data_IF_513865672009
#
_entry.id   IF_513865672009
#
_cell.length_a   1.000
_cell.length_b   1.000
_cell.length_c   1.000
_cell.angle_alpha   90.00
_cell.angle_beta   90.00
_cell.angle_gamma   90.00
#
_symmetry.space_group_name_H-M   'P 1'
#
loop_
_entity.id
_entity.type
_entity.pdbx_description
1 polymer ?
#
# COMPACT_ATOMS: atom_id res chain seq x y z
N UNK A 1 -21.99 24.59 4.57
CA UNK A 1 -20.68 24.08 5.36
C UNK A 1 -19.96 25.18 5.63
N UNK A 2 -19.71 25.25 6.67
CA UNK A 2 -18.47 26.43 7.68
C UNK A 2 -17.61 25.94 7.84
N UNK A 3 -16.33 26.62 7.61
CA UNK A 3 -15.04 27.19 7.03
C UNK A 3 -14.71 26.64 8.76
N UNK A 4 -14.76 26.13 8.92
CA UNK A 4 -14.09 25.93 10.84
C UNK A 4 -13.51 25.27 11.42
N UNK A 5 -12.55 23.94 10.60
CA UNK A 5 -12.26 22.66 10.88
C UNK A 5 -10.97 22.97 10.24
N UNK A 6 -9.90 23.70 10.35
CA UNK A 6 -8.80 24.01 9.48
C UNK A 6 -7.57 23.64 10.79
N UNK A 7 -8.25 24.25 11.50
CA UNK A 7 -7.12 24.60 13.24
C UNK A 7 -6.66 23.87 13.76
N UNK A 8 -6.81 22.43 13.76
CA UNK A 8 -6.10 21.70 14.71
C UNK A 8 -5.21 20.78 13.86
N UNK A 9 -3.80 21.27 13.63
CA UNK A 9 -2.57 20.69 13.10
C UNK A 9 -1.84 20.27 14.37
N UNK A 10 -2.54 18.98 14.73
CA UNK A 10 -1.53 18.21 15.55
C UNK A 10 -0.23 17.68 14.76
N UNK A 11 0.94 17.78 15.28
CA UNK A 11 2.35 18.10 14.77
C UNK A 11 2.36 16.36 14.84
N UNK A 12 2.74 15.84 13.08
CA UNK A 12 3.48 14.49 12.86
C UNK A 12 4.72 14.24 13.48
N UNK A 13 4.84 13.76 13.89
CA UNK A 13 5.95 13.36 14.58
C UNK A 13 6.84 12.21 14.97
N UNK A 14 5.51 11.09 14.92
CA UNK A 14 5.22 9.64 15.65
C UNK A 14 4.58 8.82 15.00
N UNK A 15 4.13 9.17 13.23
CA UNK A 15 3.45 7.96 12.52
C UNK A 15 4.81 7.33 11.76
N UNK A 16 4.52 6.03 11.24
CA UNK A 16 5.56 4.94 11.13
C UNK A 16 5.49 4.39 9.72
N UNK A 17 4.05 5.19 9.10
CA UNK A 17 4.14 5.49 7.35
C UNK A 17 5.12 6.20 7.13
N UNK A 18 4.74 7.54 7.87
CA UNK A 18 5.70 8.76 7.90
C UNK A 18 7.22 7.78 7.86
N UNK A 19 7.42 7.17 8.75
CA UNK A 19 8.74 7.06 8.57
C UNK A 19 9.28 6.26 7.28
N UNK A 20 8.85 5.27 6.34
CA UNK A 20 8.79 4.89 5.05
C UNK A 20 8.87 6.00 4.30
N UNK A 21 7.78 7.14 4.55
CA UNK A 21 8.03 7.82 3.12
C UNK A 21 9.15 9.49 3.68
N UNK A 22 8.81 9.52 4.66
CA UNK A 22 10.11 10.69 5.33
C UNK A 22 11.50 9.72 5.40
N UNK A 23 11.66 8.42 5.49
CA UNK A 23 13.34 7.99 5.45
C UNK A 23 13.44 8.18 3.96
N UNK A 24 13.01 7.83 3.36
CA UNK A 24 12.97 8.32 1.84
C UNK A 24 13.15 9.82 1.07
N UNK A 25 12.36 10.70 1.74
CA UNK A 25 12.21 12.29 1.31
C UNK A 25 13.53 12.56 1.65
N UNK A 26 14.36 12.45 3.18
CA UNK A 26 15.41 13.00 3.70
C UNK A 26 16.54 12.55 2.41
N UNK A 27 16.78 11.34 2.24
CA UNK A 27 17.44 10.40 1.91
C UNK A 27 17.76 10.66 0.34
N UNK A 28 16.57 11.37 0.10
CA UNK A 28 16.47 11.44 -1.65
C UNK A 28 17.09 12.80 -1.67
N UNK A 29 16.63 13.45 -0.62
CA UNK A 29 16.87 15.18 -0.53
C UNK A 29 18.82 15.11 -0.05
N UNK A 30 19.36 14.35 0.70
CA UNK A 30 20.63 14.47 1.33
C UNK A 30 21.44 13.46 0.14
N UNK A 31 20.75 12.39 -0.41
CA UNK A 31 21.32 12.14 -1.77
C UNK A 31 20.86 12.76 -3.13
N UNK A 32 20.81 14.15 -2.86
CA UNK A 32 19.97 14.99 -3.97
C UNK A 32 19.66 13.60 -5.09
N UNK A 33 18.67 12.53 -4.86
CA UNK A 33 18.17 11.99 -6.16
C UNK A 33 17.42 13.40 -7.27
N UNK A 34 18.28 13.48 -8.70
CA UNK A 34 18.03 14.19 -9.76
C UNK A 34 16.72 14.12 -10.30
N UNK A 35 16.06 13.51 -9.63
CA UNK A 35 14.32 13.46 -10.57
C UNK A 35 13.06 13.70 -9.65
N UNK A 36 13.36 14.14 -8.45
CA UNK A 36 12.00 14.82 -7.80
C UNK A 36 11.91 16.34 -9.07
N UNK A 37 12.76 16.78 -9.70
CA UNK A 37 12.20 17.62 -11.21
C UNK A 37 11.89 16.79 -12.30
N UNK A 38 11.85 15.65 -12.05
CA UNK A 38 11.22 15.19 -13.14
C UNK A 38 8.99 15.07 -13.05
N UNK A 39 9.19 14.99 -11.58
CA UNK A 39 7.69 15.10 -11.21
C UNK A 39 6.83 16.26 -12.47
N UNK A 40 7.47 17.19 -12.62
CA UNK A 40 6.33 18.29 -13.10
C UNK A 40 6.33 17.88 -14.86
N UNK A 41 7.63 17.43 -15.05
CA UNK A 41 7.78 16.86 -16.43
C UNK A 41 6.60 15.93 -16.97
N UNK A 42 6.85 15.16 -16.03
CA UNK A 42 5.30 13.78 -15.91
C UNK A 42 4.10 14.15 -15.83
N UNK A 43 3.26 15.49 -15.23
CA UNK A 43 3.09 16.00 -15.08
C UNK A 43 2.12 16.61 -16.46
N UNK A 44 3.01 17.31 -16.89
CA UNK A 44 3.10 18.43 -17.91
C UNK A 44 2.92 17.04 -19.43
N UNK A 45 3.52 15.79 -19.33
CA UNK A 45 3.20 14.60 -20.33
C UNK A 45 1.87 14.13 -20.15
N UNK A 46 1.33 14.01 -18.92
CA UNK A 46 -0.02 13.32 -18.87
C UNK A 46 -1.15 14.52 -19.13
N UNK A 47 -0.81 15.66 -18.66
CA UNK A 47 -1.51 16.79 -19.25
C UNK A 47 -1.68 17.02 -20.78
N UNK A 48 -0.94 16.78 -21.58
CA UNK A 48 -0.51 17.49 -22.88
C UNK A 48 -0.18 16.39 -23.79
N UNK A 49 0.50 14.77 -23.22
CA UNK A 49 0.94 13.45 -23.90
C UNK A 49 -0.87 13.42 -25.10
N UNK A 50 -0.01 12.50 -25.69
CA UNK A 50 -1.15 11.60 -26.64
C UNK A 50 -1.15 10.19 -25.47
N UNK A 51 -2.46 9.75 -26.17
CA UNK A 51 -3.11 8.91 -25.72
C UNK A 51 -2.16 7.65 -25.27
N UNK A 52 -1.02 7.19 -26.20
CA UNK A 52 -0.02 6.24 -25.72
C UNK A 52 0.68 6.70 -24.27
N UNK A 53 0.94 7.75 -24.47
CA UNK A 53 1.87 8.53 -22.91
C UNK A 53 0.95 8.45 -21.65
N UNK A 54 -0.69 8.50 -22.06
CA UNK A 54 -1.20 8.91 -20.73
C UNK A 54 -1.57 7.27 -20.46
N UNK A 55 -1.45 6.00 -21.11
CA UNK A 55 -1.70 4.89 -21.07
C UNK A 55 -0.40 4.28 -20.33
N UNK A 56 0.63 4.95 -20.47
CA UNK A 56 2.03 4.46 -19.94
C UNK A 56 2.07 4.72 -18.69
N UNK A 57 1.94 6.45 -18.60
CA UNK A 57 1.53 6.40 -16.99
C UNK A 57 0.61 5.88 -16.54
N UNK A 58 -0.37 5.36 -16.44
CA UNK A 58 -1.03 4.36 -16.13
C UNK A 58 -0.79 3.02 -15.34
N UNK A 59 -0.16 2.30 -16.47
CA UNK A 59 0.69 1.42 -16.69
C UNK A 59 1.42 1.15 -15.18
N UNK A 60 2.26 2.37 -15.40
CA UNK A 60 3.42 2.65 -14.37
C UNK A 60 2.26 2.94 -12.78
N UNK A 61 1.14 3.59 -12.89
CA UNK A 61 0.52 3.53 -11.55
C UNK A 61 0.09 2.66 -11.22
N UNK A 62 -0.33 1.36 -12.12
CA UNK A 62 -1.05 0.39 -12.07
C UNK A 62 0.34 -0.99 -11.38
N UNK A 63 1.76 -0.57 -11.38
CA UNK A 63 2.84 -1.15 -11.20
C UNK A 63 2.88 -0.47 -9.96
N UNK A 64 2.76 0.48 -9.42
CA UNK A 64 3.24 0.88 -8.14
C UNK A 64 4.43 1.62 -7.87
N UNK A 65 4.53 2.63 -9.75
CA UNK A 65 5.99 3.91 -9.82
C UNK A 65 5.77 4.67 -8.98
N UNK A 66 6.60 4.84 -7.94
CA UNK A 66 6.65 5.52 -7.03
C UNK A 66 6.26 7.49 -7.99
N UNK A 67 7.25 7.82 -9.04
CA UNK A 67 7.34 8.60 -9.48
C UNK A 67 5.83 9.41 -10.14
N UNK A 68 5.21 8.35 -11.16
CA UNK A 68 4.23 8.00 -11.02
C UNK A 68 2.89 8.23 -10.11
N UNK A 69 2.77 7.62 -8.95
CA UNK A 69 1.88 8.27 -7.91
C UNK A 69 1.97 9.45 -7.77
N UNK A 70 3.37 10.12 -7.28
CA UNK A 70 3.76 11.48 -6.74
C UNK A 70 3.54 12.06 -8.47
N UNK A 71 3.45 12.56 -9.29
CA UNK A 71 2.81 13.09 -9.92
C UNK A 71 1.23 13.16 -10.22
N UNK A 72 0.69 11.34 -9.72
CA UNK A 72 -0.68 11.40 -9.84
C UNK A 72 -1.39 12.11 -8.95
N UNK A 73 -0.38 12.32 -7.68
CA UNK A 73 -1.14 13.40 -6.44
C UNK A 73 -1.02 14.50 -6.97
N UNK A 74 0.22 15.02 -7.39
CA UNK A 74 -0.02 16.31 -7.96
C UNK A 74 -1.14 16.81 -9.07
N UNK A 75 -1.11 15.72 -9.99
CA UNK A 75 -2.44 16.06 -10.99
C UNK A 75 -3.86 16.08 -10.19
N UNK A 76 -4.21 15.55 -9.52
CA UNK A 76 -5.70 15.38 -8.45
C UNK A 76 -5.58 16.85 -7.44
N UNK A 77 -4.01 17.38 -6.88
CA UNK A 77 -3.81 18.55 -5.87
C UNK A 77 -4.44 19.97 -7.63
N UNK A 78 -4.23 19.77 -8.82
CA UNK A 78 -4.15 20.64 -9.69
C UNK A 78 -5.60 20.25 -10.47
N UNK A 79 -6.67 19.64 -9.26
CA UNK A 79 -7.91 19.26 -9.84
C UNK A 79 -8.00 19.23 -11.51
N UNK A 80 -7.17 18.25 -11.98
CA UNK A 80 -6.94 17.69 -13.02
C UNK A 80 -7.93 16.50 -13.77
N UNK A 81 -8.92 17.04 -14.82
CA UNK A 81 -9.78 16.14 -14.91
C UNK A 81 -9.16 14.86 -15.34
N UNK A 82 -7.72 14.76 -15.85
CA UNK A 82 -7.16 13.19 -16.34
C UNK A 82 -6.64 12.65 -15.38
N UNK A 83 -6.10 12.84 -14.22
CA UNK A 83 -5.33 12.65 -12.97
C UNK A 83 -6.56 11.72 -12.46
N UNK A 84 -7.59 12.94 -12.30
CA UNK A 84 -9.42 12.32 -11.53
C UNK A 84 -9.50 11.34 -12.23
N UNK A 85 -9.61 10.88 -13.69
CA UNK A 85 -10.03 9.82 -14.03
C UNK A 85 -8.96 8.66 -13.82
N UNK A 86 -8.24 8.68 -14.16
CA UNK A 86 -7.06 7.26 -13.69
C UNK A 86 -6.61 7.17 -12.66
N UNK A 87 -7.29 8.23 -11.33
CA UNK A 87 -7.22 7.44 -9.99
C UNK A 87 -8.61 7.00 -10.14
N UNK A 88 -9.46 7.04 -10.53
CA UNK A 88 -11.26 6.65 -9.89
C UNK A 88 -11.07 5.50 -10.64
N UNK A 89 -10.61 5.44 -12.08
CA UNK A 89 -10.31 3.89 -12.61
C UNK A 89 -9.75 3.01 -12.31
N UNK A 90 -8.41 3.40 -11.30
CA UNK A 90 -7.65 2.63 -10.33
C UNK A 90 -7.96 1.84 -9.10
N UNK A 91 -9.11 3.11 -8.51
CA UNK A 91 -9.93 2.43 -7.12
C UNK A 91 -10.46 1.88 -7.58
N UNK A 92 -11.69 1.75 -9.19
CA UNK A 92 -12.42 0.82 -9.54
C UNK A 92 -12.03 -0.48 -9.58
N UNK A 93 -10.89 -0.64 -10.18
CA UNK A 93 -9.84 -2.04 -10.62
C UNK A 93 -9.31 -2.29 -9.10
N UNK A 94 -9.94 -1.60 -8.00
CA UNK A 94 -8.91 -1.81 -6.46
C UNK A 94 -7.29 -2.00 -6.97
N UNK A 95 -7.00 -1.64 -7.66
CA UNK A 95 -5.51 -0.55 -7.68
C UNK A 95 -4.62 -0.78 -6.24
N UNK A 96 -4.06 -0.94 -5.79
CA UNK A 96 -3.58 -1.59 -4.64
C UNK A 96 -2.95 -0.22 -4.01
N UNK A 97 -2.15 0.37 -4.85
CA UNK A 97 -1.36 1.58 -5.18
C UNK A 97 -2.06 2.83 -4.91
N UNK A 98 -2.77 3.06 -5.68
CA UNK A 98 -3.63 4.07 -5.50
C UNK A 98 -4.54 4.15 -4.33
N UNK A 99 -5.28 2.66 -3.58
CA UNK A 99 -6.53 3.15 -2.54
C UNK A 99 -5.13 3.33 -1.60
N UNK A 100 -4.02 3.34 -1.44
CA UNK A 100 -3.05 3.38 -0.46
C UNK A 100 -2.82 5.12 -0.13
N UNK A 101 -2.79 5.81 -1.76
CA UNK A 101 -2.66 7.06 -2.02
C UNK A 101 -4.14 7.58 -1.47
N UNK A 102 -5.22 6.88 -2.16
CA UNK A 102 -6.55 7.48 -1.24
C UNK A 102 -6.84 7.58 0.13
N UNK A 103 -6.28 6.68 1.24
CA UNK A 103 -5.91 6.44 2.43
C UNK A 103 -4.88 7.21 2.59
N UNK A 104 -4.00 7.75 2.10
CA UNK A 104 -3.04 8.74 2.53
C UNK A 104 -4.03 10.43 2.39
N UNK A 105 -4.58 10.49 1.03
CA UNK A 105 -4.97 11.94 0.57
C UNK A 105 -6.05 12.57 1.73
N UNK A 106 -6.94 11.10 1.96
CA UNK A 106 -8.11 11.89 2.76
C UNK A 106 -8.60 10.78 3.66
N UNK A 107 -7.76 9.78 4.35
CA UNK A 107 -8.02 8.84 5.56
C UNK A 107 -7.00 8.28 5.95
N UNK A 108 -6.03 9.06 6.68
CA UNK A 108 -4.67 8.70 6.43
C UNK A 108 -4.26 7.75 8.13
N UNK A 109 -4.81 7.96 8.39
CA UNK A 109 -5.77 6.97 10.06
C UNK A 109 -5.48 5.34 9.47
N UNK A 110 -5.71 5.03 8.18
CA UNK A 110 -5.90 3.77 7.47
C UNK A 110 -4.66 3.31 7.54
N UNK A 111 -3.18 4.35 7.66
CA UNK A 111 -2.13 4.09 7.08
C UNK A 111 -1.32 3.62 8.14
N UNK A 112 -1.91 3.28 9.59
CA UNK A 112 -1.40 2.73 10.58
C UNK A 112 -0.55 1.41 10.52
N UNK A 113 0.77 0.76 11.03
CA UNK A 113 1.26 0.16 11.16
C UNK A 113 1.28 -0.31 12.90
N UNK A 114 0.07 -1.53 12.76
CA UNK A 114 -0.32 -1.96 14.40
C UNK A 114 1.13 -2.34 15.43
N UNK A 115 1.17 -2.57 16.43
CA UNK A 115 1.47 -3.31 17.23
C UNK A 115 1.59 -4.57 17.18
N UNK A 116 2.23 -5.39 17.75
CA UNK A 116 1.29 -6.95 18.41
C UNK A 116 -0.07 -7.13 19.28
N UNK A 117 0.20 -6.16 20.38
CA UNK A 117 -0.87 -6.08 21.20
C UNK A 117 -2.00 -5.35 20.23
N UNK A 118 -1.98 -3.71 19.69
CA UNK A 118 -3.11 -3.88 18.99
C UNK A 118 -3.65 -4.14 18.00
N UNK A 119 -2.74 -5.92 17.28
CA UNK A 119 -3.50 -6.51 16.29
C UNK A 119 -5.05 -7.66 17.22
N UNK A 120 -4.31 -7.77 18.35
CA UNK A 120 -4.45 -8.90 19.05
C UNK A 120 -6.06 -8.23 19.96
N UNK A 121 -5.77 -6.95 20.42
CA UNK A 121 -6.59 -6.16 20.99
C UNK A 121 -7.76 -5.37 20.25
N UNK A 122 -7.54 -4.83 18.84
CA UNK A 122 -8.20 -3.83 18.23
C UNK A 122 -9.12 -4.69 17.08
N UNK A 123 -10.62 -4.62 16.96
CA UNK A 123 -11.29 -5.18 16.18
C UNK A 123 -11.10 -4.53 14.57
N UNK A 124 -10.11 -4.17 14.71
CA UNK A 124 -9.50 -3.71 13.20
C UNK A 124 -8.00 -3.80 12.85
N UNK A 125 -7.60 -4.69 13.93
CA UNK A 125 -5.72 -4.89 14.08
C UNK A 125 -5.32 -5.95 12.97
N UNK A 126 -6.17 -6.92 12.61
CA UNK A 126 -5.82 -8.16 11.16
C UNK A 126 -5.86 -7.11 10.06
N UNK A 127 -6.51 -6.28 9.70
CA UNK A 127 -6.67 -5.31 8.86
C UNK A 127 -5.82 -4.20 8.55
N UNK A 128 -5.19 -3.70 9.93
CA UNK A 128 -4.19 -3.03 9.86
C UNK A 128 -2.76 -3.65 9.78
N UNK A 129 -2.37 -4.90 10.46
CA UNK A 129 -1.68 -6.12 9.79
C UNK A 129 -1.91 -6.30 8.50
N UNK A 130 -2.58 -6.46 7.68
CA UNK A 130 -2.65 -7.03 6.13
C UNK A 130 -2.62 -5.85 5.19
N UNK A 131 -2.52 -4.13 5.73
CA UNK A 131 -2.31 -3.63 4.75
C UNK A 131 -0.36 -3.50 4.36
N UNK A 132 -0.53 -2.84 6.16
CA UNK A 132 1.21 -2.95 6.46
C UNK A 132 1.92 -4.19 6.11
N UNK A 133 1.41 -5.71 6.41
CA UNK A 133 2.35 -6.52 5.70
C UNK A 133 2.41 -6.70 4.38
N UNK A 134 1.04 -5.88 3.25
CA UNK A 134 1.14 -5.57 2.33
C UNK A 134 1.99 -4.52 2.12
N UNK A 135 2.06 -3.41 2.40
CA UNK A 135 3.77 -2.73 2.47
C UNK A 135 4.96 -3.14 2.04
N UNK A 136 5.02 -4.67 2.78
CA UNK A 136 6.41 -5.21 3.12
C UNK A 136 7.09 -4.26 4.10
N UNK A 137 6.28 -3.48 5.54
CA UNK A 137 6.32 -3.53 6.52
C UNK A 137 7.33 -4.14 7.31
N UNK A 138 8.75 -3.81 7.93
CA UNK A 138 9.42 -5.06 8.37
C UNK A 138 9.46 -5.24 9.45
N UNK A 139 8.79 -4.81 10.59
CA UNK A 139 8.33 -5.19 11.56
C UNK A 139 6.67 -5.91 11.59
N UNK A 140 5.94 -5.38 10.67
CA UNK A 140 4.54 -5.95 10.80
C UNK A 140 4.72 -7.65 10.05
N UNK A 141 5.71 -7.72 8.54
CA UNK A 141 5.98 -8.72 8.19
C UNK A 141 6.67 -9.73 9.45
N UNK A 142 7.96 -9.20 10.14
CA UNK A 142 8.13 -10.01 11.11
C UNK A 142 6.60 -10.29 12.30
N UNK A 143 5.88 -9.61 12.88
CA UNK A 143 5.03 -10.05 13.64
C UNK A 143 4.11 -10.72 13.17
N UNK A 144 3.44 -10.57 11.46
CA UNK A 144 3.05 -11.63 10.85
C UNK A 144 3.31 -13.39 10.52
N UNK A 145 4.43 -13.11 10.71
CA UNK A 145 5.17 -14.47 10.21
C UNK A 145 5.14 -14.87 11.61
N UNK A 146 5.34 -14.16 13.09
CA UNK A 146 5.41 -14.79 14.23
C UNK A 146 3.84 -15.28 14.47
N UNK A 147 3.02 -14.39 14.12
CA UNK A 147 1.37 -15.03 14.74
C UNK A 147 1.00 -16.32 13.62
N UNK A 148 1.99 -16.40 12.13
CA UNK A 148 1.78 -17.66 11.54
C UNK A 148 2.47 -19.07 12.19
N UNK A 149 3.20 -18.51 12.62
CA UNK A 149 4.27 -19.79 13.65
C UNK A 149 3.82 -20.54 15.07
N UNK A 150 2.48 -19.35 15.29
CA UNK A 150 1.83 -19.47 16.78
C UNK A 150 0.99 -19.93 16.51
N UNK A 151 0.48 -20.28 15.02
CA UNK A 151 -1.06 -21.28 14.45
C UNK A 151 -2.24 -19.81 14.53
N UNK A 152 -2.00 -18.64 14.88
CA UNK A 152 -2.80 -17.95 14.80
C UNK A 152 -4.24 -17.91 13.57
N UNK A 153 -5.61 -18.01 14.00
CA UNK A 153 -6.11 -18.22 12.89
C UNK A 153 -6.27 -17.06 12.09
N UNK A 154 -6.78 -16.11 12.45
CA UNK A 154 -6.95 -14.74 11.96
C UNK A 154 -5.79 -14.42 10.95
N UNK A 155 -4.65 -14.73 11.12
CA UNK A 155 -3.19 -14.45 10.77
C UNK A 155 -3.16 -15.60 9.16
N UNK A 156 -3.77 -16.56 9.56
CA UNK A 156 -3.84 -17.70 8.71
C UNK A 156 -4.70 -17.16 7.56
N UNK A 157 -6.42 -16.15 8.08
CA UNK A 157 -6.75 -15.72 6.65
C UNK A 157 -6.79 -14.98 6.08
N UNK A 158 -5.58 -13.52 6.76
CA UNK A 158 -4.84 -12.54 5.98
C UNK A 158 -3.78 -12.84 5.30
N UNK A 159 -3.11 -13.99 5.41
CA UNK A 159 -2.14 -15.11 4.27
C UNK A 159 -2.87 -15.06 3.10
N UNK A 160 -4.18 -16.12 3.61
CA UNK A 160 -4.92 -16.57 2.35
C UNK A 160 -5.09 -15.30 1.16
N UNK A 161 -5.60 -14.17 1.70
CA UNK A 161 -6.10 -13.19 1.40
C UNK A 161 -5.00 -12.38 0.17
N UNK A 162 -3.72 -12.44 1.24
CA UNK A 162 -2.59 -11.50 0.34
C UNK A 162 -1.89 -12.65 -0.56
N UNK A 163 -1.93 -13.48 -0.68
CA UNK A 163 -1.83 -14.56 -1.37
C UNK A 163 -2.69 -14.94 -3.11
N UNK A 164 -4.13 -14.67 -2.40
CA UNK A 164 -4.97 -14.56 -3.55
C UNK A 164 -4.88 -12.74 -4.33
N UNK A 165 -4.20 -11.79 -3.92
CA UNK A 165 -4.11 -10.61 -3.96
C UNK A 165 -2.92 -10.79 -4.81
N UNK A 166 -2.23 -11.55 -4.88
CA UNK A 166 -0.96 -12.48 -5.67
C UNK A 166 0.33 -11.45 -5.02
N UNK A 167 0.34 -11.22 -3.52
CA UNK A 167 1.38 -10.09 -2.85
C UNK A 167 2.68 -11.14 -2.52
N UNK A 168 3.75 -10.77 -3.14
CA UNK A 168 4.87 -11.51 -3.68
C UNK A 168 5.53 -12.02 -2.21
N UNK A 169 5.15 -11.40 -1.19
CA UNK A 169 6.10 -11.25 0.25
C UNK A 169 5.31 -12.42 0.88
N UNK A 170 3.81 -12.24 0.78
CA UNK A 170 2.97 -13.51 1.36
C UNK A 170 3.14 -14.95 0.47
N UNK A 171 3.18 -14.83 -0.57
CA UNK A 171 3.49 -16.22 -1.57
C UNK A 171 4.90 -16.49 -1.17
N UNK A 172 5.88 -15.88 -0.68
CA UNK A 172 7.29 -15.98 0.26
C UNK A 172 7.10 -16.99 1.17
N UNK A 173 6.67 -16.09 2.06
CA UNK A 173 6.07 -16.42 3.53
C UNK A 173 4.94 -17.92 3.15
N UNK A 174 4.14 -17.94 2.78
CA UNK A 174 3.56 -19.16 2.54
C UNK A 174 3.93 -20.20 1.91
N UNK A 175 4.73 -19.87 0.40
CA UNK A 175 5.92 -21.34 0.18
C UNK A 175 6.99 -21.64 1.25
N UNK A 176 7.42 -20.88 2.40
CA UNK A 176 8.10 -21.48 3.21
C UNK A 176 7.33 -22.13 4.56
N UNK A 177 6.00 -21.67 4.48
CA UNK A 177 5.26 -22.86 6.12
C UNK A 177 5.13 -23.47 5.27
N UNK A 178 4.82 -24.05 3.81
CA UNK A 178 4.48 -25.26 3.29
C UNK A 178 6.00 -26.02 3.08
N UNK A 179 7.11 -25.13 3.22
CA UNK A 179 8.20 -26.07 2.91
C UNK A 179 8.67 -26.87 3.96
N UNK A 180 8.18 -26.33 5.48
CA UNK A 180 8.58 -26.74 6.79
C UNK A 180 7.47 -27.27 7.41
N UNK A 181 6.46 -27.88 6.28
CA UNK A 181 5.55 -28.36 6.93
C UNK A 181 4.75 -28.34 7.72
N UNK A 182 4.04 -26.74 7.91
CA UNK A 182 3.01 -26.29 8.59
C UNK A 182 2.18 -27.34 8.38
N UNK A 183 1.03 -27.61 9.37
CA UNK A 183 -0.24 -28.16 8.95
C UNK A 183 -1.50 -27.62 8.36
N UNK A 184 -1.11 -25.93 8.76
CA UNK A 184 -2.68 -25.39 8.49
C UNK A 184 -2.36 -24.59 7.19
N UNK A 185 -1.26 -24.55 7.10
CA UNK A 185 -0.09 -23.48 5.47
C UNK A 185 -0.73 -25.35 4.33
N UNK A 186 -0.48 -26.27 4.68
CA UNK A 186 -0.63 -27.07 3.65
C UNK A 186 -2.66 -26.99 3.66
N UNK A 187 -3.05 -27.30 4.63
CA UNK A 187 -4.24 -27.50 4.42
C UNK A 187 -5.16 -25.88 3.65
N UNK A 188 -4.57 -24.90 4.09
CA UNK A 188 -4.73 -23.50 3.56
C UNK A 188 -4.46 -23.53 1.54
N UNK A 189 -3.03 -24.19 1.16
CA UNK A 189 -3.22 -24.31 0.28
C UNK A 189 -3.85 -25.95 -0.52
N UNK A 190 -4.51 -26.66 -0.37
CA UNK A 190 -5.60 -27.22 0.09
C UNK A 190 -6.97 -26.79 -0.91
N UNK A 191 -7.22 -25.38 -0.06
CA UNK A 191 -8.13 -24.35 -0.14
C UNK A 191 -8.35 -23.32 -1.29
N UNK A 192 -6.82 -23.10 -1.64
CA UNK A 192 -6.50 -21.75 -2.75
C UNK A 192 -6.69 -22.58 -3.78
N UNK A 193 -6.22 -24.02 -3.58
CA UNK A 193 -6.53 -24.95 -5.09
C UNK A 193 -7.68 -24.72 -5.40
N UNK A 194 -8.74 -25.05 -4.68
CA UNK A 194 -9.73 -25.17 -5.04
C UNK A 194 -10.57 -23.73 -5.10
N UNK A 195 -10.04 -22.54 -5.05
CA UNK A 195 -10.89 -21.41 -5.24
C UNK A 195 -9.91 -20.99 -6.83
N UNK A 196 -9.05 -21.33 -6.92
CA UNK A 196 -8.18 -20.86 -8.37
C UNK A 196 -8.02 -22.10 -9.45
N UNK A 197 -8.99 -23.45 -9.29
CA UNK A 197 -8.99 -24.22 -10.23
C UNK A 197 -8.09 -25.33 -10.42
#
# INVERSE_FOLDING_TARGET
MSEKNLENIHRPEDNKFYKEFQEILPVLDEYKMERWDEIPEIVERVKKGSISEKEGFKTSIINGDLFALKALEQLLEEDNPEGKKIFQESIENKNIYVQDLNNYLYNPEKLINPTEEEILDKPNGFELLKNSVRRSHPKSVKIFRKLLEEDNKEAFGLLSSLVLEGNNRAIVIFGQLIFNKNPRAIKLLEEIHKILG
#
